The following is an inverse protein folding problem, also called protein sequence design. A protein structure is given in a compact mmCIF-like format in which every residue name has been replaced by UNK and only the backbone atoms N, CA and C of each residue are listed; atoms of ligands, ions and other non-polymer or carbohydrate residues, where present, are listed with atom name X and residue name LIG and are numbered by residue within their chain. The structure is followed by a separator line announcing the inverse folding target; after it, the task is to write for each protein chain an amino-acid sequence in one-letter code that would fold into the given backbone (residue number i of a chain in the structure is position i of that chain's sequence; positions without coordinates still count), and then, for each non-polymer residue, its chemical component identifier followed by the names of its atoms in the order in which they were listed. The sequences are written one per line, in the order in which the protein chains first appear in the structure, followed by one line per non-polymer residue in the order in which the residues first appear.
data_IF_962075577951
#
_entry.id   IF_962075577951
#
_cell.length_a   1.000
_cell.length_b   1.000
_cell.length_c   1.000
_cell.angle_alpha   90.00
_cell.angle_beta   90.00
_cell.angle_gamma   90.00
#
_symmetry.space_group_name_H-M   'P 1'
#
loop_
_entity.id
_entity.type
_entity.pdbx_description
1 polymer ?
#
# COMPACT_ATOMS: atom_id res chain seq x y z
N UNK A 1 17.44 21.44 14.54
CA UNK A 1 16.80 22.18 13.20
C UNK A 1 17.13 22.32 11.85
N UNK A 2 18.69 22.64 12.11
CA UNK A 2 19.36 22.59 10.58
C UNK A 2 19.23 21.29 9.44
N UNK A 3 19.49 20.46 10.65
CA UNK A 3 18.57 19.00 9.56
C UNK A 3 17.49 19.03 8.91
N UNK A 4 16.52 19.28 9.86
CA UNK A 4 14.88 18.91 9.33
C UNK A 4 14.94 19.95 7.95
N UNK A 5 15.35 21.20 8.10
CA UNK A 5 15.07 22.09 7.03
C UNK A 5 15.81 21.64 5.86
N UNK A 6 17.33 21.05 5.81
CA UNK A 6 17.75 20.59 4.82
C UNK A 6 17.01 19.59 4.02
N UNK A 7 16.35 18.34 5.02
CA UNK A 7 14.81 17.19 4.51
C UNK A 7 14.11 18.38 3.61
N UNK A 8 13.79 19.25 4.54
CA UNK A 8 12.43 19.43 3.81
C UNK A 8 12.46 20.40 2.62
N UNK A 9 13.85 21.02 2.43
CA UNK A 9 14.20 21.75 1.25
C UNK A 9 14.81 20.80 0.16
N UNK A 10 14.91 19.19 0.59
CA UNK A 10 15.31 18.18 -0.66
C UNK A 10 14.04 17.99 -1.10
N UNK A 11 13.22 17.59 0.27
CA UNK A 11 11.23 17.44 -0.18
C UNK A 11 10.96 18.36 -1.01
N UNK A 12 10.94 19.67 -0.89
CA UNK A 12 10.82 20.62 -1.76
C UNK A 12 10.74 20.84 -2.64
N UNK A 13 12.07 20.50 -3.14
CA UNK A 13 12.97 20.93 -4.66
C UNK A 13 12.45 19.68 -5.48
N UNK A 14 12.07 19.03 -5.17
CA UNK A 14 11.08 17.38 -5.85
C UNK A 14 9.60 17.70 -6.81
N UNK A 15 9.27 18.88 -5.94
CA UNK A 15 7.68 19.09 -6.52
C UNK A 15 8.07 20.28 -8.06
N UNK A 16 8.88 20.31 -8.65
CA UNK A 16 8.51 20.88 -10.22
C UNK A 16 8.18 20.27 -11.26
N UNK A 17 8.02 19.07 -11.31
CA UNK A 17 7.36 18.09 -12.41
C UNK A 17 6.00 17.32 -11.83
N UNK A 18 5.21 17.21 -12.95
CA UNK A 18 3.70 16.00 -12.22
C UNK A 18 4.80 14.57 -12.47
N UNK A 19 5.57 14.47 -11.84
CA UNK A 19 6.46 13.08 -11.13
C UNK A 19 5.81 12.75 -9.85
N UNK A 20 5.01 13.82 -9.25
CA UNK A 20 4.86 13.02 -7.92
C UNK A 20 3.40 12.38 -7.64
N UNK A 21 2.73 11.68 -6.92
CA UNK A 21 1.29 11.63 -6.90
C UNK A 21 1.10 10.91 -5.28
N UNK A 22 0.12 11.62 -4.48
CA UNK A 22 -0.43 11.57 -3.43
C UNK A 22 -2.08 10.27 -3.36
N UNK A 23 -1.69 9.58 -3.09
CA UNK A 23 -3.39 8.40 -3.45
C UNK A 23 -3.72 8.15 -2.02
N UNK A 24 -5.32 8.57 -1.87
CA UNK A 24 -5.62 7.49 -0.27
C UNK A 24 -6.73 6.56 -0.75
N UNK A 25 -6.87 5.19 -0.69
CA UNK A 25 -7.67 4.12 -0.59
C UNK A 25 -8.82 3.97 0.14
N UNK A 26 -10.09 4.76 -0.96
CA UNK A 26 -11.38 4.78 -0.09
C UNK A 26 -12.21 3.12 0.12
N UNK A 27 -11.61 1.96 -1.02
CA UNK A 27 -12.19 1.22 -0.87
C UNK A 27 -11.97 0.35 0.83
N UNK A 28 -10.62 0.55 1.08
CA UNK A 28 -10.24 -0.42 2.22
C UNK A 28 -10.95 0.89 3.76
N UNK A 29 -10.91 1.73 3.17
CA UNK A 29 -11.69 2.92 4.55
C UNK A 29 -13.49 2.58 4.62
N UNK A 30 -14.25 2.18 3.29
CA UNK A 30 -15.46 2.01 3.76
C UNK A 30 -15.78 0.10 3.65
N UNK A 31 -14.52 -0.71 3.47
CA UNK A 31 -14.87 -1.92 3.53
C UNK A 31 -14.47 -2.92 5.08
N UNK A 32 -13.19 -2.20 5.11
CA UNK A 32 -12.40 -2.28 6.55
C UNK A 32 -11.82 -1.59 7.58
N UNK A 33 -12.57 -0.44 7.55
CA UNK A 33 -12.10 0.74 8.48
C UNK A 33 -10.55 1.18 8.61
N UNK A 34 -9.73 0.52 7.65
CA UNK A 34 -8.63 0.97 7.47
C UNK A 34 -8.31 2.07 6.61
N UNK A 35 -6.99 2.83 6.85
CA UNK A 35 -6.55 4.36 5.70
C UNK A 35 -5.34 3.41 5.13
N UNK A 36 -5.48 3.14 4.07
CA UNK A 36 -4.19 3.32 3.27
C UNK A 36 -3.66 4.58 2.39
N UNK A 37 -2.50 5.40 2.99
CA UNK A 37 -2.05 6.31 1.87
C UNK A 37 -0.65 5.85 1.32
N UNK A 38 -0.82 6.36 -0.15
CA UNK A 38 0.70 5.96 -0.65
C UNK A 38 1.30 7.18 -1.60
N UNK A 39 2.11 6.90 -1.72
CA UNK A 39 2.86 8.20 -2.49
C UNK A 39 3.56 7.56 -3.53
N UNK A 40 3.61 8.19 -4.69
CA UNK A 40 4.18 7.27 -5.57
C UNK A 40 4.92 8.52 -6.90
N UNK A 41 6.25 8.45 -7.17
CA UNK A 41 7.08 8.84 -8.03
C UNK A 41 7.80 8.36 -8.98
N UNK A 42 7.72 8.74 -10.24
CA UNK A 42 7.79 8.46 -11.37
C UNK A 42 9.24 8.97 -12.16
N UNK A 43 9.71 7.59 -11.73
CA UNK A 43 11.37 7.57 -12.51
C UNK A 43 11.48 7.47 -14.17
N UNK A 44 10.69 7.70 -14.56
CA UNK A 44 10.14 7.63 -16.09
C UNK A 44 8.59 7.75 -16.83
N UNK A 45 8.97 7.61 -18.02
CA UNK A 45 7.23 7.30 -18.64
C UNK A 45 6.94 6.39 -18.61
N UNK A 46 7.24 5.05 -18.38
CA UNK A 46 6.83 4.06 -17.88
C UNK A 46 7.44 3.23 -16.81
N UNK A 47 7.81 4.07 -15.80
CA UNK A 47 8.22 3.27 -14.43
C UNK A 47 8.26 4.12 -13.26
N UNK A 48 7.76 3.72 -12.07
CA UNK A 48 7.52 4.21 -10.78
C UNK A 48 7.80 3.97 -9.68
N UNK A 49 8.00 4.45 -8.69
CA UNK A 49 8.57 3.72 -7.19
C UNK A 49 7.68 4.26 -6.42
N UNK A 50 7.23 3.73 -5.22
CA UNK A 50 6.22 4.22 -4.24
C UNK A 50 6.31 3.48 -3.43
N UNK A 51 5.70 3.68 -2.11
CA UNK A 51 5.57 3.20 -0.62
C UNK A 51 3.68 3.66 -0.60
N UNK A 52 3.27 2.60 -0.31
CA UNK A 52 2.61 2.67 0.75
C UNK A 52 2.01 2.19 1.97
N UNK A 53 1.56 2.99 2.82
CA UNK A 53 0.91 3.01 4.35
C UNK A 53 -0.14 2.55 4.80
N UNK A 54 -0.31 1.33 5.33
CA UNK A 54 -1.82 0.86 5.77
C UNK A 54 -1.73 0.83 7.35
N UNK A 55 -3.03 1.81 7.61
CA UNK A 55 -3.27 1.81 9.28
C UNK A 55 -4.29 1.31 9.01
N UNK A 56 -4.96 -0.06 10.74
CA UNK A 56 -5.67 -0.76 11.07
C UNK A 56 -6.45 -0.06 12.41
N UNK A 57 -7.74 0.73 12.35
CA UNK A 57 -8.51 1.01 13.39
C UNK A 57 -8.96 -0.19 13.88
N UNK A 58 -10.09 -0.75 13.02
CA UNK A 58 -11.09 -1.91 13.29
C UNK A 58 -10.58 -2.53 15.15
N UNK A 59 -10.98 -2.38 16.00
CA UNK A 59 -10.97 -2.92 16.91
C UNK A 59 -11.27 -4.29 17.20
N UNK A 60 -10.06 -5.28 17.88
CA UNK A 60 -10.06 -6.85 18.15
C UNK A 60 -11.62 -7.46 18.23
N UNK A 61 -11.97 -8.56 17.13
CA UNK A 61 -12.67 -9.42 17.36
C UNK A 61 -14.19 -9.10 16.22
N UNK A 62 -14.14 -8.15 15.54
CA UNK A 62 -15.06 -7.42 14.27
C UNK A 62 -14.67 -7.88 13.38
N UNK A 63 -15.48 -9.29 12.62
CA UNK A 63 -15.73 -9.49 11.43
C UNK A 63 -15.30 -10.73 10.81
N UNK A 64 -15.62 -11.19 9.55
CA UNK A 64 -15.22 -12.71 9.09
C UNK A 64 -14.35 -12.40 7.73
N UNK A 65 -13.74 -10.95 7.66
CA UNK A 65 -12.36 -10.27 7.33
C UNK A 65 -11.56 -9.84 7.58
N UNK A 66 -10.94 -10.23 8.68
CA UNK A 66 -10.07 -9.31 9.91
C UNK A 66 -8.30 -9.80 9.37
N UNK A 67 -8.23 -8.61 8.44
CA UNK A 67 -6.78 -8.42 8.63
C UNK A 67 -6.35 -8.18 10.27
N UNK A 68 -5.55 -9.02 10.25
CA UNK A 68 -4.81 -9.24 12.02
C UNK A 68 -3.54 -7.73 11.93
N UNK A 69 -3.95 -7.67 10.62
CA UNK A 69 -2.09 -6.57 10.37
C UNK A 69 -2.87 -5.15 11.38
N UNK A 70 -2.18 -4.68 11.55
CA UNK A 70 -2.39 -3.31 12.53
C UNK A 70 -1.85 -2.41 11.62
N UNK A 71 -0.85 -2.78 11.02
CA UNK A 71 0.04 -1.57 10.21
C UNK A 71 0.41 -2.04 9.34
N UNK A 72 0.61 -1.96 8.13
CA UNK A 72 1.68 -2.78 7.04
C UNK A 72 2.28 -1.37 6.41
N UNK A 73 3.61 -1.67 5.96
CA UNK A 73 4.38 -0.31 5.21
C UNK A 73 4.73 -1.28 3.54
N UNK A 74 4.41 -0.70 2.27
CA UNK A 74 4.49 -1.45 1.81
C UNK A 74 5.08 -0.84 0.25
N UNK A 75 6.67 -0.99 0.22
CA UNK A 75 7.21 -0.08 -0.94
C UNK A 75 6.95 -0.76 -2.29
N UNK A 76 6.96 -0.25 -3.02
CA UNK A 76 6.66 -1.09 -4.81
C UNK A 76 7.16 -0.47 -5.82
N UNK A 77 7.46 -1.21 -6.78
CA UNK A 77 8.08 -0.55 -7.78
C UNK A 77 6.53 -0.99 -9.09
N UNK A 78 6.78 -0.11 -10.13
CA UNK A 78 5.63 -0.54 -11.34
C UNK A 78 6.16 -0.34 -12.68
N UNK A 79 6.19 -0.89 -13.51
CA UNK A 79 5.84 -0.51 -14.50
C UNK A 79 4.59 -0.53 -15.77
N UNK A 80 4.99 0.07 -16.12
CA UNK A 80 3.27 0.94 -16.96
C UNK A 80 3.66 0.28 -18.48
N UNK A 81 2.72 -0.35 -18.88
CA UNK A 81 2.88 -1.08 -20.50
C UNK A 81 2.07 0.00 -21.66
N UNK A 82 1.89 1.03 -20.86
CA UNK A 82 1.41 2.10 -21.90
C UNK A 82 1.69 3.21 -21.64
N UNK A 83 2.52 4.14 -21.98
CA UNK A 83 3.22 5.41 -21.77
C UNK A 83 2.41 7.22 -22.16
N UNK A 84 1.39 6.88 -23.20
CA UNK A 84 0.91 7.78 -23.36
C UNK A 84 -0.97 7.96 -23.56
N UNK A 85 -1.17 7.01 -22.85
CA UNK A 85 -2.69 7.18 -22.30
C UNK A 85 -3.26 7.60 -21.30
N UNK A 86 -4.31 8.43 -21.13
CA UNK A 86 -4.94 8.41 -19.75
C UNK A 86 -4.93 7.49 -19.13
N UNK A 87 -5.42 6.40 -19.35
CA UNK A 87 -5.50 5.13 -18.89
C UNK A 87 -4.62 4.21 -18.87
N UNK A 88 -3.65 3.64 -18.07
CA UNK A 88 -2.54 2.90 -18.33
C UNK A 88 -2.40 1.75 -17.02
N UNK A 89 -2.48 0.72 -17.72
CA UNK A 89 -2.04 -0.43 -17.21
C UNK A 89 -0.78 -0.63 -16.90
N UNK A 90 -0.45 -1.35 -15.33
CA UNK A 90 0.62 -1.89 -14.95
C UNK A 90 0.91 -2.73 -14.40
N UNK A 91 2.11 -3.55 -13.90
CA UNK A 91 2.34 -4.31 -12.94
C UNK A 91 3.24 -3.83 -12.12
N UNK A 92 3.37 -4.56 -10.82
CA UNK A 92 3.58 -4.36 -9.84
C UNK A 92 4.42 -5.23 -8.76
N UNK A 93 5.38 -5.27 -8.41
CA UNK A 93 6.69 -6.14 -7.66
C UNK A 93 6.15 -5.17 -5.85
N UNK A 94 6.14 -5.59 -5.30
CA UNK A 94 6.18 -5.29 -3.58
C UNK A 94 6.82 -5.73 -2.79
N UNK A 95 7.32 -5.30 -1.91
CA UNK A 95 8.01 -5.73 -0.78
C UNK A 95 6.72 -5.08 0.67
N UNK A 96 6.08 -6.13 1.52
CA UNK A 96 5.33 -5.54 2.84
C UNK A 96 6.33 -5.90 3.98
N UNK A 97 6.23 -4.69 4.69
CA UNK A 97 6.46 -5.00 6.28
C UNK A 97 5.19 -4.91 6.82
N UNK A 98 4.65 -5.98 7.66
CA UNK A 98 3.36 -6.13 8.36
C UNK A 98 3.76 -6.12 9.68
N UNK A 99 3.04 -5.85 10.34
CA UNK A 99 2.55 -6.60 11.81
C UNK A 99 1.35 -6.57 12.41
N UNK A 100 1.41 -7.34 13.14
CA UNK A 100 -0.28 -7.93 13.62
C UNK A 100 0.09 -8.77 15.19
N UNK A 101 -1.07 -9.22 15.08
CA UNK A 101 -1.36 -9.77 16.21
C UNK A 101 -1.95 -11.29 15.56
N UNK A 102 -1.94 -12.78 16.12
CA UNK A 102 -1.92 -13.36 15.82
C UNK A 102 -3.48 -14.08 16.99
N UNK A 103 -4.38 -14.98 16.59
CA UNK A 103 -4.78 -15.07 17.58
C UNK A 103 -4.48 -17.00 17.72
N UNK A 104 -4.43 -17.20 19.09
CA UNK A 104 -4.22 -18.69 19.62
C UNK A 104 -5.75 -19.10 20.16
N UNK A 105 -5.87 -19.82 19.28
CA UNK A 105 -7.01 -20.86 19.84
C UNK A 105 -6.87 -22.34 20.02
N UNK A 106 -7.63 -22.24 21.58
CA UNK A 106 -7.20 -24.09 21.72
C UNK A 106 -9.25 -24.21 21.66
N UNK A 107 -9.65 -25.13 21.14
CA UNK A 107 -11.02 -25.41 21.18
C UNK A 107 -12.28 -24.48 20.67
N UNK A 108 -11.45 -24.09 19.35
CA UNK A 108 -12.14 -22.77 18.95
C UNK A 108 -12.34 -21.70 19.40
N UNK A 109 -11.99 -21.60 20.92
CA UNK A 109 -11.72 -20.32 21.79
C UNK A 109 -10.47 -19.61 21.72
N UNK A 110 -10.60 -18.64 21.24
CA UNK A 110 -8.92 -17.63 21.55
C UNK A 110 -9.09 -17.48 23.09
N UNK A 111 -7.72 -17.84 22.98
CA UNK A 111 -7.28 -17.74 24.57
C UNK A 111 -6.17 -16.89 24.71
N UNK A 112 -5.24 -16.42 23.51
CA UNK A 112 -4.13 -15.43 23.71
C UNK A 112 -3.92 -14.56 22.57
N UNK A 113 -3.19 -13.81 22.77
CA UNK A 113 -2.15 -13.25 21.29
C UNK A 113 -1.06 -13.26 20.91
N UNK A 114 -0.80 -13.91 20.38
CA UNK A 114 0.63 -13.12 20.05
C UNK A 114 1.15 -12.30 18.70
N UNK A 115 1.76 -11.43 19.02
CA UNK A 115 2.31 -10.57 18.12
C UNK A 115 3.53 -10.98 17.08
N UNK A 116 3.25 -10.51 15.95
CA UNK A 116 4.24 -10.84 14.90
C UNK A 116 4.88 -9.62 14.07
N UNK A 117 5.87 -9.32 13.30
CA UNK A 117 6.45 -8.90 12.22
C UNK A 117 7.26 -9.66 11.54
N UNK A 118 6.19 -9.50 10.07
CA UNK A 118 7.06 -10.06 8.87
C UNK A 118 7.06 -9.39 7.57
N UNK A 119 8.15 -10.18 7.00
CA UNK A 119 8.44 -9.33 5.44
C UNK A 119 7.47 -9.98 4.53
N UNK A 120 6.84 -9.43 3.84
CA UNK A 120 6.36 -9.81 2.70
C UNK A 120 7.04 -9.76 0.80
N UNK A 121 6.76 -10.47 0.40
CA UNK A 121 7.36 -10.04 -1.28
C UNK A 121 6.36 -10.69 -1.96
N UNK A 122 5.56 -9.72 -2.52
CA UNK A 122 4.42 -10.05 -3.85
C UNK A 122 4.53 -9.79 -5.06
N UNK A 123 3.01 -9.30 -6.11
CA UNK A 123 3.20 -9.12 -7.44
C UNK A 123 1.64 -8.27 -7.05
N UNK A 124 1.42 -7.46 -8.42
CA UNK A 124 -0.18 -6.79 -8.20
C UNK A 124 -0.03 -6.39 -10.11
N UNK A 125 -1.37 -6.47 -10.35
CA UNK A 125 -1.49 -5.86 -12.10
C UNK A 125 -2.74 -5.11 -11.38
N UNK A 126 -3.17 -3.70 -12.21
CA UNK A 126 -3.72 -2.72 -11.66
C UNK A 126 -4.06 -1.57 -13.29
N UNK A 127 -5.11 -0.74 -13.01
CA UNK A 127 -4.97 0.25 -13.98
C UNK A 127 -5.16 1.55 -13.70
N UNK A 128 -4.67 2.56 -13.75
CA UNK A 128 -4.81 3.45 -13.71
C UNK A 128 -5.20 4.77 -14.24
N UNK A 129 -5.84 5.66 -14.16
CA UNK A 129 -6.75 6.46 -15.25
C UNK A 129 -5.84 8.56 -14.60
N UNK A 130 -5.24 9.19 -14.93
CA UNK A 130 -4.88 9.98 -14.89
C UNK A 130 -5.83 11.57 -15.66
N UNK A 131 -6.56 12.01 -15.46
CA UNK A 131 -7.19 13.40 -15.67
C UNK A 131 -5.97 14.22 -16.20
N UNK A 132 -6.73 15.41 -16.87
CA UNK A 132 -5.83 16.29 -17.61
C UNK A 132 -5.49 17.28 -16.27
N UNK A 133 -6.56 17.69 -15.41
CA UNK A 133 -6.47 18.08 -14.02
C UNK A 133 -5.60 17.44 -12.63
N UNK A 134 -5.10 16.92 -13.01
CA UNK A 134 -4.04 15.92 -12.46
C UNK A 134 -4.68 14.94 -11.41
N UNK A 135 -6.34 14.57 -11.49
CA UNK A 135 -6.76 13.51 -10.68
C UNK A 135 -6.28 12.32 -10.81
N UNK A 136 -6.36 11.63 -10.17
CA UNK A 136 -5.81 9.96 -10.38
C UNK A 136 -7.09 9.16 -9.49
N UNK A 137 -7.17 8.50 -10.42
CA UNK A 137 -7.92 6.89 -10.34
C UNK A 137 -6.61 5.45 -10.23
N UNK A 138 -7.03 5.05 -9.61
CA UNK A 138 -5.87 3.43 -9.42
C UNK A 138 -6.78 2.38 -8.85
N UNK A 139 -6.79 1.42 -9.90
CA UNK A 139 -7.50 -0.01 -9.40
C UNK A 139 -6.44 -0.81 -9.62
N UNK A 140 -6.01 -1.45 -8.25
CA UNK A 140 -5.28 -2.75 -8.18
C UNK A 140 -5.52 -3.96 -7.65
N UNK A 141 -5.02 -5.01 -8.10
CA UNK A 141 -5.46 -6.23 -7.04
C UNK A 141 -4.19 -7.26 -6.90
N UNK A 142 -3.70 -8.11 -6.64
CA UNK A 142 -2.75 -9.04 -6.66
C UNK A 142 -2.61 -9.87 -4.86
N UNK A 143 -1.09 -10.71 -4.80
CA UNK A 143 -0.86 -11.77 -4.00
C UNK A 143 0.70 -11.49 -3.58
N UNK A 144 0.85 -11.64 -2.21
CA UNK A 144 2.01 -12.18 -1.74
C UNK A 144 1.93 -12.73 -0.85
N UNK A 145 3.29 -12.96 -0.12
CA UNK A 145 3.70 -14.58 0.54
C UNK A 145 4.91 -14.07 1.95
N UNK A 146 4.41 -13.88 2.67
CA UNK A 146 5.14 -13.82 3.96
C UNK A 146 6.16 -14.65 4.03
N UNK A 147 7.17 -13.91 3.90
CA UNK A 147 8.63 -14.74 4.08
C UNK A 147 9.60 -15.48 5.28
N UNK A 148 9.26 -14.95 6.55
CA UNK A 148 10.15 -15.01 7.64
C UNK A 148 9.48 -15.16 9.09
N UNK A 149 8.36 -15.41 9.13
CA UNK A 149 7.39 -15.69 10.17
C UNK A 149 6.78 -16.75 10.04
N UNK A 150 6.79 -17.87 11.27
CA UNK A 150 5.96 -18.67 10.99
C UNK A 150 4.65 -18.55 11.63
N UNK A 151 4.66 -17.32 12.64
CA UNK A 151 3.34 -16.90 13.04
C UNK A 151 2.30 -15.99 11.98
N UNK A 152 3.08 -15.46 10.97
CA UNK A 152 2.38 -14.99 10.42
C UNK A 152 1.33 -14.90 9.17
N UNK A 153 -0.04 -14.84 8.78
CA UNK A 153 -0.79 -15.38 7.41
C UNK A 153 0.38 -15.72 6.56
N UNK A 154 0.15 -16.90 5.72
CA UNK A 154 0.75 -17.51 4.32
C UNK A 154 0.73 -16.35 3.42
N UNK A 155 -0.11 -15.95 2.83
CA UNK A 155 -0.52 -15.22 2.02
C UNK A 155 -1.47 -13.73 2.47
N UNK A 156 -1.07 -12.78 1.14
CA UNK A 156 -1.13 -11.14 1.77
C UNK A 156 -1.88 -10.80 0.72
N UNK A 157 -2.85 -10.79 0.94
CA UNK A 157 -3.57 -9.71 -0.13
C UNK A 157 -3.56 -8.36 -0.46
N UNK A 158 -3.24 -8.10 -1.87
CA UNK A 158 -3.43 -6.57 -2.29
C UNK A 158 -4.56 -6.23 -2.84
N UNK A 159 -5.09 -5.68 -2.53
CA UNK A 159 -6.21 -5.40 -3.50
C UNK A 159 -6.33 -3.39 -2.63
N UNK A 160 -6.79 -2.86 -3.89
CA UNK A 160 -7.24 -1.06 -3.77
C UNK A 160 -7.93 -0.28 -4.66
N UNK A 161 -8.78 0.31 -4.30
CA UNK A 161 -9.53 2.01 -5.12
C UNK A 161 -8.92 2.63 -4.63
N UNK A 162 -8.35 3.52 -5.41
CA UNK A 162 -7.69 4.68 -4.58
C UNK A 162 -7.88 5.94 -5.72
N UNK A 163 -7.74 6.98 -4.87
CA UNK A 163 -7.77 8.40 -5.21
C UNK A 163 -6.80 8.78 -4.73
N UNK A 164 -6.50 10.30 -5.69
CA UNK A 164 -5.46 11.16 -5.82
C UNK A 164 -5.30 11.89 -6.68
N UNK A 165 -3.89 12.69 -6.43
CA UNK A 165 -3.49 13.87 -7.35
C UNK A 165 -2.20 13.99 -7.73
N UNK A 166 -1.99 13.98 -8.85
CA UNK A 166 -0.60 14.24 -9.74
C UNK A 166 -0.18 15.33 -9.74
N UNK A 167 0.64 16.19 -9.20
CA UNK A 167 1.40 17.42 -8.83
C UNK A 167 2.95 17.48 -10.10
#
# INVERSE_FOLDING_TARGET
MKKIVILIAILGSSFAKAQQEVKADLFDALAYKTIEISYEYYIGDQSSVGASVLLNFEKRGAGFFVYNEHQMITPYFRHYFTASKNWNYFGEVFLGINTGEKEIKIDGKVIDYKDYTDGALGVAGGTKYISNGGFVIDIYAGLGRNMFSSSSPSVVPRVGVNLGYRF
#
